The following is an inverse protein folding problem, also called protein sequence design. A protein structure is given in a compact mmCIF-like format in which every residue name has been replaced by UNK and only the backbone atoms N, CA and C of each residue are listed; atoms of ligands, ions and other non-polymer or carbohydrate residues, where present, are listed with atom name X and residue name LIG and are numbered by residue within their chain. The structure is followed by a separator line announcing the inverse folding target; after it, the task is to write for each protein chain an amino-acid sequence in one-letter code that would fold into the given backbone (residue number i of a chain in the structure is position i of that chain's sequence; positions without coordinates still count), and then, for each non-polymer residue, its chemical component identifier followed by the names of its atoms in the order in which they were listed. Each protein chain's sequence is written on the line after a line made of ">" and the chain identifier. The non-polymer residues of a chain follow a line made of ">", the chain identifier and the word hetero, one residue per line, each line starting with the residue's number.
data_IF_706733652407
#
_entry.id   IF_706733652407
#
_cell.length_a   1.000
_cell.length_b   1.000
_cell.length_c   1.000
_cell.angle_alpha   90.00
_cell.angle_beta   90.00
_cell.angle_gamma   90.00
#
_symmetry.space_group_name_H-M   'P 1'
#
loop_
_entity.id
_entity.type
_entity.pdbx_description
1 polymer ?
#
# COMPACT_ATOMS: atom_id res chain seq x y z
N UNK A 1 -8.88 -10.90 -16.19
CA UNK A 1 -8.29 -9.55 -16.20
C UNK A 1 -8.27 -8.77 -14.62
N UNK A 2 -7.43 -8.70 -14.07
CA UNK A 2 -7.29 -7.55 -13.02
C UNK A 2 -7.31 -6.10 -12.91
N UNK A 3 -8.38 -5.44 -11.76
CA UNK A 3 -8.03 -4.44 -12.26
C UNK A 3 -8.02 -3.13 -11.04
N UNK A 4 -6.96 -2.56 -11.11
CA UNK A 4 -6.48 -1.95 -9.86
C UNK A 4 -6.61 -0.28 -10.13
N UNK A 5 -6.90 -0.07 -9.05
CA UNK A 5 -7.25 1.56 -9.29
C UNK A 5 -5.89 2.12 -8.37
N UNK A 6 -5.58 3.28 -9.08
CA UNK A 6 -4.20 4.07 -8.43
C UNK A 6 -4.54 5.35 -7.79
N UNK A 7 -5.47 5.17 -6.33
CA UNK A 7 -5.95 6.51 -6.15
C UNK A 7 -6.06 6.32 -4.16
N UNK A 8 -5.96 7.50 -3.29
CA UNK A 8 -6.80 7.41 -2.14
C UNK A 8 -7.87 7.65 -1.32
N UNK A 9 -8.45 8.13 -2.81
CA UNK A 9 -9.88 8.76 -2.20
C UNK A 9 -10.75 7.53 -2.24
N UNK A 10 -11.30 7.64 -0.94
CA UNK A 10 -12.11 6.57 -0.14
C UNK A 10 -13.24 6.89 -0.85
N UNK A 11 -14.02 7.91 -1.51
CA UNK A 11 -15.48 8.25 -2.36
C UNK A 11 -15.29 7.04 -3.60
N UNK A 12 -14.27 7.16 -4.46
CA UNK A 12 -14.09 6.76 -5.03
C UNK A 12 -13.79 4.95 -5.35
N UNK A 13 -13.06 4.76 -4.35
CA UNK A 13 -13.10 3.51 -4.03
C UNK A 13 -14.25 3.15 -3.86
N UNK A 14 -14.93 3.48 -2.85
CA UNK A 14 -16.67 2.32 -2.71
C UNK A 14 -16.91 2.37 -3.92
N UNK A 15 -17.50 3.56 -4.25
CA UNK A 15 -18.54 3.44 -5.75
C UNK A 15 -17.58 1.93 -6.35
N UNK A 16 -16.63 2.30 -7.02
CA UNK A 16 -16.03 1.23 -7.97
C UNK A 16 -16.27 0.09 -7.21
N UNK A 17 -15.73 -0.26 -5.94
CA UNK A 17 -16.14 -1.34 -5.11
C UNK A 17 -17.35 -2.01 -5.72
N UNK A 18 -18.46 -1.20 -4.87
CA UNK A 18 -19.66 -1.75 -5.09
C UNK A 18 -19.90 -1.58 -6.10
N UNK A 19 -19.47 -1.43 -7.57
CA UNK A 19 -19.90 -1.74 -8.95
C UNK A 19 -19.28 -2.81 -9.25
N UNK A 20 -18.20 -3.98 -8.20
CA UNK A 20 -18.18 -5.19 -8.60
C UNK A 20 -16.60 -5.15 -9.44
N UNK A 21 -15.80 -3.67 -9.76
CA UNK A 21 -15.01 -3.68 -10.89
C UNK A 21 -13.46 -3.50 -10.25
N UNK A 22 -13.32 -3.38 -8.74
CA UNK A 22 -12.16 -3.11 -8.42
C UNK A 22 -11.39 -4.52 -7.97
N UNK A 23 -10.45 -4.50 -8.06
CA UNK A 23 -9.91 -6.09 -7.87
C UNK A 23 -8.41 -5.87 -6.52
N UNK A 24 -8.20 -4.48 -6.82
CA UNK A 24 -6.96 -4.09 -5.66
C UNK A 24 -6.79 -2.59 -5.68
N UNK A 25 -6.34 -2.43 -4.80
CA UNK A 25 -5.71 -0.63 -5.20
C UNK A 25 -4.12 -0.61 -4.97
N UNK A 26 -4.04 0.47 -5.67
CA UNK A 26 -2.43 0.93 -5.36
C UNK A 26 -2.70 2.35 -4.66
N UNK A 27 -2.03 3.03 -3.53
CA UNK A 27 -1.78 4.50 -3.70
C UNK A 27 -0.29 4.70 -3.10
N UNK A 28 -0.03 5.76 -3.23
CA UNK A 28 0.97 6.40 -2.12
C UNK A 28 1.15 7.33 -1.57
N UNK A 29 2.87 8.07 -0.99
CA UNK A 29 2.37 9.14 -0.16
C UNK A 29 1.86 10.25 -1.18
N UNK A 30 1.82 10.58 -2.20
CA UNK A 30 1.89 11.94 -2.44
C UNK A 30 0.23 12.14 -2.93
N UNK A 31 -0.71 10.66 -3.17
CA UNK A 31 -2.07 10.21 -3.39
C UNK A 31 -2.95 10.76 -1.80
N UNK A 32 -2.57 10.07 -0.89
CA UNK A 32 -2.33 9.95 0.36
C UNK A 32 -2.85 11.46 0.63
N UNK A 33 -1.37 12.42 0.58
CA UNK A 33 -1.30 14.13 0.80
C UNK A 33 -2.38 14.57 0.24
N UNK A 34 -2.45 14.58 -1.32
CA UNK A 34 -3.83 14.90 -1.93
C UNK A 34 -5.35 15.09 -1.12
N UNK A 35 -5.83 14.18 -0.77
CA UNK A 35 -7.00 14.00 0.05
C UNK A 35 -7.25 14.47 1.22
N UNK A 36 -5.98 14.82 1.75
CA UNK A 36 -5.78 15.61 3.08
C UNK A 36 -6.18 14.43 4.31
N UNK A 37 -6.22 15.30 5.37
CA UNK A 37 -6.22 14.56 7.03
C UNK A 37 -5.34 13.25 7.19
N UNK A 38 -6.01 12.68 8.26
CA UNK A 38 -5.09 11.55 8.52
C UNK A 38 -4.22 10.15 7.58
N UNK A 39 -3.33 10.34 7.26
CA UNK A 39 -2.89 8.76 6.18
C UNK A 39 -3.03 7.52 7.01
N UNK A 40 -2.92 7.42 7.84
CA UNK A 40 -2.87 6.17 8.56
C UNK A 40 -4.87 5.77 8.48
N UNK A 41 -5.00 6.42 8.84
CA UNK A 41 -6.91 6.22 8.94
C UNK A 41 -7.37 5.91 7.14
N UNK A 42 -6.40 7.00 6.45
CA UNK A 42 -7.12 6.44 4.82
C UNK A 42 -6.75 5.03 4.73
N UNK A 43 -4.97 5.12 4.86
CA UNK A 43 -5.12 3.45 4.45
C UNK A 43 -5.39 2.65 5.43
N UNK A 44 -5.63 2.21 6.65
CA UNK A 44 -6.35 1.53 7.10
C UNK A 44 -8.03 1.04 7.07
N UNK A 45 -8.84 2.62 6.37
CA UNK A 45 -9.93 2.07 5.91
C UNK A 45 -10.25 1.59 4.07
N UNK A 46 -9.07 1.64 3.87
CA UNK A 46 -8.95 1.56 2.25
C UNK A 46 -8.58 0.06 2.57
N UNK A 47 -7.65 -0.73 2.95
CA UNK A 47 -7.38 -2.03 3.59
C UNK A 47 -9.19 -3.04 4.03
N UNK A 48 -9.58 -1.71 4.96
CA UNK A 48 -10.70 -2.61 5.06
C UNK A 48 -12.16 -2.80 4.05
N UNK A 49 -12.07 -1.90 3.05
CA UNK A 49 -13.01 -1.71 2.34
C UNK A 49 -12.42 -2.90 0.88
N UNK A 50 -11.31 -3.00 0.90
CA UNK A 50 -10.95 -3.77 -0.28
C UNK A 50 -10.68 -5.41 0.18
N UNK A 51 -11.07 -6.10 -0.55
CA UNK A 51 -10.87 -7.17 -0.48
C UNK A 51 -9.54 -7.95 -0.81
N UNK A 52 -9.33 -7.42 -1.99
CA UNK A 52 -8.28 -7.85 -2.74
C UNK A 52 -6.74 -6.76 -2.05
N UNK A 53 -5.72 -6.90 -2.87
CA UNK A 53 -4.40 -6.46 -2.58
C UNK A 53 -4.57 -5.08 -2.70
N UNK A 54 -3.95 -3.82 -1.55
CA UNK A 54 -3.80 -2.79 -0.96
C UNK A 54 -2.70 -2.93 -1.01
N UNK A 55 -1.65 -2.27 -1.77
CA UNK A 55 0.14 -1.93 -2.15
C UNK A 55 -0.04 -0.54 -1.55
N UNK A 56 0.63 -0.24 -0.55
CA UNK A 56 0.97 0.87 0.60
C UNK A 56 2.27 1.24 0.16
N UNK A 57 2.82 2.19 0.30
CA UNK A 57 3.99 2.83 0.09
C UNK A 57 5.12 3.28 1.00
N UNK A 58 6.15 2.50 1.64
CA UNK A 58 6.99 3.62 2.38
C UNK A 58 7.38 4.88 2.09
N UNK A 59 8.14 5.38 2.88
CA UNK A 59 8.06 6.52 2.76
C UNK A 59 9.49 6.90 3.27
N UNK A 60 9.95 6.09 3.77
CA UNK A 60 11.41 6.02 4.81
C UNK A 60 12.16 5.89 3.23
N UNK A 61 13.53 6.07 3.57
CA UNK A 61 14.60 6.26 2.51
C UNK A 61 15.91 5.40 2.39
N UNK A 62 15.87 4.72 3.89
CA UNK A 62 16.83 4.08 4.61
C UNK A 62 16.11 2.66 4.90
N UNK A 63 16.98 1.31 4.92
CA UNK A 63 16.68 -0.04 5.18
C UNK A 63 15.87 0.07 6.22
N UNK A 64 16.56 0.52 7.30
CA UNK A 64 16.00 -0.23 8.91
C UNK A 64 15.14 0.80 8.68
N UNK A 65 14.67 1.95 8.47
CA UNK A 65 13.38 2.57 8.84
C UNK A 65 12.24 2.06 7.64
N UNK A 66 12.56 1.14 6.63
CA UNK A 66 11.25 0.69 5.26
C UNK A 66 10.98 -0.52 6.26
N UNK A 67 12.14 -0.91 7.06
CA UNK A 67 11.40 -2.48 7.20
C UNK A 67 10.78 -2.07 8.63
N UNK A 68 10.82 -0.61 9.68
CA UNK A 68 10.09 -0.57 10.43
C UNK A 68 8.66 -0.29 9.73
N UNK A 69 8.81 0.71 9.11
CA UNK A 69 7.42 1.44 8.48
C UNK A 69 6.28 -0.02 7.93
N UNK A 70 6.93 -1.07 7.06
CA UNK A 70 6.15 -1.97 6.70
C UNK A 70 5.49 -2.97 7.02
N UNK A 71 6.61 -3.06 8.72
CA UNK A 71 5.89 -3.56 9.08
C UNK A 71 4.31 -2.88 9.97
N UNK A 72 4.68 -1.91 10.63
CA UNK A 72 3.31 -1.26 10.52
C UNK A 72 2.51 -0.70 9.49
N UNK A 73 2.70 -0.76 8.25
CA UNK A 73 1.47 -0.45 7.52
C UNK A 73 0.95 -2.40 7.17
N UNK A 74 1.72 -3.52 7.47
CA UNK A 74 1.10 -4.42 7.55
C UNK A 74 -0.02 -4.56 8.68
N UNK A 75 0.02 -4.42 9.44
CA UNK A 75 -0.99 -4.22 10.47
C UNK A 75 -2.33 -3.51 10.13
N UNK A 76 -2.23 -3.23 9.05
CA UNK A 76 -3.71 -2.32 8.53
C UNK A 76 -4.42 -3.63 7.84
N UNK A 77 -4.26 -4.91 7.22
CA UNK A 77 -4.79 -5.91 7.03
C UNK A 77 -3.96 -7.02 6.36
N UNK A 78 -4.32 -8.02 6.30
CA UNK A 78 -3.44 -9.76 5.69
C UNK A 78 -2.92 -8.78 4.16
N UNK A 79 -4.28 -8.21 3.83
CA UNK A 79 -4.15 -7.69 2.12
C UNK A 79 -3.27 -6.86 1.67
N UNK A 80 -2.55 -6.22 2.71
CA UNK A 80 -1.39 -4.70 2.54
C UNK A 80 -0.17 -5.78 1.86
N UNK A 81 -0.19 -4.74 0.59
CA UNK A 81 1.18 -5.23 0.19
C UNK A 81 2.19 -4.52 0.11
N UNK A 82 3.07 -4.21 1.17
CA UNK A 82 4.40 -3.63 0.79
C UNK A 82 4.71 -2.87 -0.29
N UNK A 83 4.94 -1.70 -0.61
CA UNK A 83 5.46 -0.86 -2.17
C UNK A 83 6.80 -0.57 -1.29
N UNK A 84 7.97 -0.32 -1.92
CA UNK A 84 9.33 -0.02 -1.65
C UNK A 84 9.78 0.71 -3.52
N UNK A 85 10.88 1.49 -2.64
CA UNK A 85 11.01 2.22 -4.37
C UNK A 85 12.43 1.59 -4.86
N UNK A 86 12.58 1.65 -5.60
CA UNK A 86 13.80 1.11 -6.57
C UNK A 86 15.61 2.12 -6.27
N UNK A 87 15.55 1.35 -5.16
CA UNK A 87 16.91 1.72 -4.87
C UNK A 87 17.95 0.87 -4.10
N UNK A 88 18.90 1.20 -3.43
CA UNK A 88 19.67 -0.21 -3.26
C UNK A 88 18.64 -0.51 -1.94
N UNK A 89 18.54 0.40 -1.40
CA UNK A 89 18.05 0.28 0.30
C UNK A 89 16.41 -0.43 0.03
N UNK A 90 15.64 -0.04 -0.95
CA UNK A 90 14.40 -0.81 -1.28
C UNK A 90 14.28 -1.89 -2.02
N UNK A 91 15.13 -2.28 -2.81
CA UNK A 91 15.30 -3.80 -2.80
C UNK A 91 16.09 -4.71 -1.79
N UNK A 92 16.94 -4.26 -0.87
CA UNK A 92 17.12 -5.02 0.42
C UNK A 92 15.84 -5.17 1.32
N UNK A 93 15.38 -3.81 1.28
CA UNK A 93 13.77 -3.79 2.12
C UNK A 93 12.87 -5.28 1.34
N UNK A 94 12.84 -5.17 -0.13
CA UNK A 94 11.90 -6.35 -0.49
C UNK A 94 12.52 -7.32 -0.49
N UNK A 95 13.52 -7.77 -0.38
CA UNK A 95 14.24 -9.04 0.16
C UNK A 95 13.84 -9.65 1.39
N UNK A 96 14.07 -8.48 2.43
CA UNK A 96 13.57 -8.73 3.70
C UNK A 96 12.50 -9.47 3.93
N UNK A 97 11.51 -8.24 3.75
CA UNK A 97 9.93 -8.83 3.60
C UNK A 97 9.41 -9.82 3.36
N UNK A 98 10.10 -10.33 1.75
CA UNK A 98 10.01 -11.73 1.12
C UNK A 98 9.78 -12.77 1.37
N UNK A 99 11.39 -12.29 2.28
CA UNK A 99 11.58 -13.55 3.29
C UNK A 99 10.91 -13.96 4.40
N UNK A 100 10.26 -12.88 4.96
CA UNK A 100 9.14 -13.09 6.02
C UNK A 100 7.98 -13.56 5.35
N UNK A 101 7.78 -14.33 4.11
CA UNK A 101 6.09 -14.21 3.96
C UNK A 101 5.46 -12.39 3.92
N UNK A 102 5.80 -11.06 3.63
CA UNK A 102 4.88 -10.19 3.46
C UNK A 102 5.55 -10.13 1.50
N UNK A 103 3.57 -9.81 1.10
CA UNK A 103 3.62 -9.59 0.06
C UNK A 103 4.55 -7.97 -0.42
N UNK A 104 5.05 -7.94 -1.47
CA UNK A 104 5.85 -6.78 -1.69
C UNK A 104 5.60 -6.38 -3.15
N UNK A 105 5.73 -5.12 -3.73
CA UNK A 105 6.09 -4.73 -5.13
C UNK A 105 7.49 -3.44 -5.17
N UNK A 106 7.39 -3.31 -5.88
CA UNK A 106 8.66 -2.42 -6.07
C UNK A 106 7.95 -0.77 -7.21
N UNK A 107 8.58 0.01 -6.74
CA UNK A 107 7.93 1.42 -7.76
C UNK A 107 9.31 1.78 -8.72
N UNK A 108 9.73 2.53 -9.81
CA UNK A 108 10.18 3.56 -9.96
C UNK A 108 10.17 4.88 -9.98
#
# INVERSE_FOLDING_TARGET
>A
MKIFLDTANLDAIRMYNDMGLVDGITTNPSLLAKEGGDPQKTMEEISRIIKGDVSLEVVSTDYDGMMEEGRQLRKYGDNVVVKCPMTGDGLKACKSFSEQGIPVNVTL
#
